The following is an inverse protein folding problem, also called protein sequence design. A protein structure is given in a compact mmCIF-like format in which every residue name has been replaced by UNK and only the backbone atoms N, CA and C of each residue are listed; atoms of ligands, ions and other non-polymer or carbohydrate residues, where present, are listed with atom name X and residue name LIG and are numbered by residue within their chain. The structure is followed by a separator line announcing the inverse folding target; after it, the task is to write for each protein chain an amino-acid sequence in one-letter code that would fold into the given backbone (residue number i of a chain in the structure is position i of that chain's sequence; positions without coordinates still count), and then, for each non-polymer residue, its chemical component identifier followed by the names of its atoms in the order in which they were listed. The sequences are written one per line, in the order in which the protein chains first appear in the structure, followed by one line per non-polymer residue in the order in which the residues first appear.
data_IF_902604351598
#
_entry.id   IF_902604351598
#
_cell.length_a   1.000
_cell.length_b   1.000
_cell.length_c   1.000
_cell.angle_alpha   90.00
_cell.angle_beta   90.00
_cell.angle_gamma   90.00
#
_symmetry.space_group_name_H-M   'P 1'
#
loop_
_entity.id
_entity.type
_entity.pdbx_description
1 polymer ?
#
# COMPACT_ATOMS: atom_id res chain seq x y z
N UNK A 1 -6.43 33.73 -14.67
CA UNK A 1 -7.58 34.13 -14.68
C UNK A 1 -8.05 34.86 -13.35
N UNK A 2 -8.72 35.65 -13.59
CA UNK A 2 -9.71 36.20 -12.81
C UNK A 2 -11.01 35.81 -12.74
N UNK A 3 -11.55 35.19 -11.71
CA UNK A 3 -12.81 34.77 -11.43
C UNK A 3 -13.27 36.54 -11.18
N UNK A 4 -14.45 36.76 -12.33
CA UNK A 4 -15.39 37.87 -12.57
C UNK A 4 -15.99 37.90 -11.06
N UNK A 5 -16.46 38.82 -10.25
CA UNK A 5 -17.45 39.06 -8.97
C UNK A 5 -18.35 38.25 -9.16
N UNK A 6 -19.06 38.53 -10.53
CA UNK A 6 -20.48 37.95 -11.11
C UNK A 6 -20.08 36.57 -10.93
N UNK A 7 -19.17 35.85 -10.90
CA UNK A 7 -19.04 34.41 -11.24
C UNK A 7 -18.84 33.95 -9.16
N UNK A 8 -18.23 34.75 -8.79
CA UNK A 8 -18.33 34.81 -7.28
C UNK A 8 -19.78 34.59 -6.23
N UNK A 9 -20.62 35.70 -7.17
CA UNK A 9 -22.11 35.61 -6.74
C UNK A 9 -22.60 34.33 -7.20
N UNK A 10 -22.74 34.06 -8.20
CA UNK A 10 -23.28 32.90 -8.87
C UNK A 10 -23.04 31.89 -8.00
N UNK A 11 -21.78 31.33 -7.74
CA UNK A 11 -21.31 30.16 -7.07
C UNK A 11 -22.30 30.55 -5.38
N UNK A 12 -22.13 31.42 -5.24
CA UNK A 12 -22.64 31.27 -3.35
C UNK A 12 -24.36 31.65 -3.77
N UNK A 13 -24.94 31.75 -5.03
CA UNK A 13 -26.00 31.63 -4.99
C UNK A 13 -26.42 30.20 -5.32
N UNK A 14 -26.01 29.59 -6.01
CA UNK A 14 -26.31 27.94 -5.88
C UNK A 14 -26.21 27.48 -4.65
N UNK A 15 -27.95 26.63 -4.27
CA UNK A 15 -28.30 25.79 -3.30
C UNK A 15 -27.23 24.86 -2.95
N UNK A 16 -26.62 24.80 -1.79
CA UNK A 16 -26.19 23.63 -1.21
C UNK A 16 -26.41 22.12 -1.62
N UNK A 17 -25.55 21.59 -2.62
CA UNK A 17 -26.28 20.54 -3.07
C UNK A 17 -26.62 19.21 -2.01
N UNK A 18 -27.54 19.01 -2.32
CA UNK A 18 -27.96 17.74 -1.11
C UNK A 18 -27.03 16.78 -0.77
N UNK A 19 -26.85 16.42 0.63
CA UNK A 19 -25.86 15.49 0.91
C UNK A 19 -26.35 14.23 0.37
N UNK A 20 -25.78 14.02 -0.29
CA UNK A 20 -25.53 11.99 -1.28
C UNK A 20 -25.73 11.52 -0.26
N UNK A 21 -26.88 10.32 -0.42
CA UNK A 21 -27.23 9.46 0.97
C UNK A 21 -25.72 8.28 0.64
N UNK A 22 -25.24 8.32 1.65
CA UNK A 22 -23.82 7.02 2.03
C UNK A 22 -22.68 7.81 1.67
N UNK A 23 -22.75 9.09 1.14
CA UNK A 23 -21.49 9.73 1.20
C UNK A 23 -20.64 10.72 1.80
N UNK A 24 -21.40 10.39 3.39
CA UNK A 24 -20.99 10.78 4.52
C UNK A 24 -21.09 9.73 6.06
N UNK A 25 -21.28 8.39 5.34
CA UNK A 25 -21.28 7.46 6.63
C UNK A 25 -20.19 7.30 7.42
N UNK A 26 -19.83 7.77 8.04
CA UNK A 26 -18.55 7.66 9.40
C UNK A 26 -19.30 6.53 9.97
N UNK A 27 -20.25 5.76 9.95
CA UNK A 27 -21.40 5.33 11.23
C UNK A 27 -20.38 3.77 11.46
N UNK A 28 -19.29 2.96 10.88
CA UNK A 28 -18.99 2.11 10.94
C UNK A 28 -17.38 2.04 11.73
N UNK A 29 -17.23 3.08 12.36
CA UNK A 29 -15.94 3.87 13.44
C UNK A 29 -16.23 3.00 14.49
N UNK A 30 -15.94 1.73 14.83
CA UNK A 30 -15.36 1.16 15.92
C UNK A 30 -14.69 2.13 16.73
N UNK A 31 -14.92 2.36 17.76
CA UNK A 31 -13.98 3.69 19.00
C UNK A 31 -12.64 2.64 18.99
N UNK A 32 -11.68 3.51 19.05
CA UNK A 32 -10.44 3.10 19.82
C UNK A 32 -11.00 2.09 20.78
N UNK A 33 -10.41 0.91 21.35
CA UNK A 33 -10.84 0.11 22.58
C UNK A 33 -10.34 1.05 23.87
N UNK A 34 -11.29 1.14 25.01
CA UNK A 34 -10.51 1.86 26.28
C UNK A 34 -9.41 1.45 26.71
N UNK A 35 -8.26 2.35 27.20
CA UNK A 35 -7.06 2.09 27.52
C UNK A 35 -6.02 1.79 26.85
N UNK A 36 -6.08 1.92 25.48
CA UNK A 36 -5.33 1.45 24.33
C UNK A 36 -4.44 2.56 23.96
N UNK A 37 -4.72 3.58 24.13
CA UNK A 37 -3.65 5.37 24.38
C UNK A 37 -2.74 4.53 25.44
N UNK A 38 -2.60 4.68 26.26
CA UNK A 38 -2.40 4.34 28.15
C UNK A 38 -1.58 3.37 27.81
N UNK A 39 -1.87 2.27 26.94
CA UNK A 39 -0.87 1.18 26.28
C UNK A 39 0.02 1.69 26.13
N UNK A 40 -0.13 2.13 24.82
CA UNK A 40 0.63 2.63 23.21
C UNK A 40 2.06 3.58 24.00
N UNK A 41 1.15 4.64 25.05
CA UNK A 41 2.18 5.67 25.49
C UNK A 41 3.52 4.94 26.22
N UNK A 42 2.74 3.87 27.61
CA UNK A 42 3.92 3.40 28.53
C UNK A 42 4.72 2.51 27.54
N UNK A 43 4.71 2.43 26.02
CA UNK A 43 5.84 1.83 25.03
C UNK A 43 6.23 2.67 24.27
N UNK A 44 6.09 3.66 24.45
CA UNK A 44 6.80 4.63 23.48
C UNK A 44 7.42 5.63 24.09
N UNK A 45 8.36 6.39 22.85
CA UNK A 45 9.37 7.79 23.54
C UNK A 45 9.16 8.59 22.09
N UNK A 46 8.65 10.05 22.99
CA UNK A 46 8.74 10.78 21.56
C UNK A 46 10.49 11.27 21.68
N UNK A 47 10.55 11.69 20.53
CA UNK A 47 11.82 11.80 20.02
C UNK A 47 11.96 13.44 19.81
N UNK A 48 13.28 14.27 19.78
CA UNK A 48 13.19 15.75 19.92
C UNK A 48 12.47 16.14 18.50
N UNK A 49 12.96 15.25 17.56
CA UNK A 49 12.13 15.62 15.95
C UNK A 49 10.46 15.66 15.67
N UNK A 50 9.94 15.28 16.93
CA UNK A 50 8.40 14.80 16.69
C UNK A 50 8.24 13.69 16.13
N UNK A 51 9.28 12.81 16.01
CA UNK A 51 8.77 11.57 16.17
C UNK A 51 8.53 10.98 17.44
N UNK A 52 8.19 8.99 17.04
CA UNK A 52 7.61 8.65 18.31
C UNK A 52 8.26 7.43 18.40
N UNK A 53 9.45 6.29 18.67
CA UNK A 53 10.15 5.62 18.72
C UNK A 53 8.77 4.55 20.09
N UNK A 54 9.24 2.80 18.93
CA UNK A 54 8.88 1.96 19.90
C UNK A 54 9.57 1.50 20.73
N UNK A 55 9.71 1.86 22.28
CA UNK A 55 11.01 1.40 23.21
C UNK A 55 10.30 -0.62 23.89
N UNK A 56 9.86 -0.57 23.62
CA UNK A 56 9.28 -2.47 24.11
C UNK A 56 9.16 -3.93 23.28
N UNK A 57 8.99 -4.61 23.26
CA UNK A 57 9.33 -6.09 22.59
C UNK A 57 9.15 -5.41 21.02
N UNK A 58 9.80 -6.13 20.23
CA UNK A 58 9.78 -5.43 18.58
C UNK A 58 10.08 -7.06 18.15
N UNK A 59 9.01 -7.61 16.36
CA UNK A 59 9.31 -9.18 15.86
C UNK A 59 10.73 -8.74 15.43
N UNK A 60 11.00 -10.19 14.87
CA UNK A 60 12.84 -10.15 14.35
C UNK A 60 12.88 -9.55 13.06
N UNK A 61 12.01 -8.46 12.58
CA UNK A 61 11.75 -7.59 11.63
C UNK A 61 11.77 -6.05 12.19
N UNK A 62 11.80 -6.00 13.23
CA UNK A 62 12.39 -4.81 14.13
C UNK A 62 10.69 -4.40 14.28
N UNK A 63 9.50 -4.75 13.66
CA UNK A 63 8.29 -4.22 14.31
C UNK A 63 7.87 -4.38 15.58
N UNK A 64 7.64 -3.32 15.93
CA UNK A 64 6.91 -3.59 17.25
C UNK A 64 5.73 -4.18 17.56
N UNK A 65 5.08 -4.65 18.30
CA UNK A 65 3.94 -5.87 18.58
C UNK A 65 3.50 -5.70 19.83
N UNK A 66 2.60 -5.80 20.31
CA UNK A 66 1.79 -5.56 21.92
C UNK A 66 0.36 -6.33 22.03
N UNK A 67 0.09 -6.91 22.77
CA UNK A 67 -1.74 -7.53 23.22
C UNK A 67 -1.72 -6.61 23.79
N UNK A 68 -3.35 -5.96 23.77
CA UNK A 68 -4.46 -5.61 24.63
C UNK A 68 -5.52 -5.86 24.59
N UNK A 69 -5.74 -6.23 25.54
CA UNK A 69 -7.74 -6.54 25.33
C UNK A 69 -8.23 -8.23 24.55
N UNK A 70 -6.56 -8.83 24.98
CA UNK A 70 -7.08 -9.74 24.03
C UNK A 70 -7.07 -9.76 22.54
N UNK A 71 -6.38 -8.34 21.80
CA UNK A 71 -6.49 -8.49 20.51
C UNK A 71 -4.69 -7.95 20.20
N UNK A 72 -4.20 -8.43 19.31
CA UNK A 72 -2.77 -8.11 19.16
C UNK A 72 -2.93 -7.26 18.03
N UNK A 73 -2.34 -6.01 18.62
CA UNK A 73 -1.74 -5.02 17.44
C UNK A 73 -0.22 -4.98 17.29
N UNK A 74 -0.22 -4.18 15.91
CA UNK A 74 1.24 -3.79 15.58
C UNK A 74 1.64 -2.26 15.89
N UNK A 75 2.37 -1.60 16.29
CA UNK A 75 2.49 -0.13 16.54
C UNK A 75 1.91 0.12 16.24
N UNK A 76 2.43 0.61 14.37
CA UNK A 76 1.37 1.70 13.26
C UNK A 76 0.38 1.50 13.49
N UNK A 77 -0.30 0.05 13.57
CA UNK A 77 -2.09 -0.13 13.99
C UNK A 77 -2.30 0.38 14.53
N UNK A 78 -1.89 0.81 16.22
CA UNK A 78 -2.67 1.12 17.59
C UNK A 78 -2.34 2.61 17.53
N UNK A 79 -1.39 3.15 16.60
CA UNK A 79 -1.55 4.83 16.35
C UNK A 79 -2.40 5.19 15.55
N UNK A 80 -2.42 4.48 14.30
CA UNK A 80 -3.56 4.97 13.36
C UNK A 80 -4.96 4.64 14.15
N UNK A 81 -5.60 3.88 14.84
CA UNK A 81 -6.47 3.52 15.28
C UNK A 81 -6.48 4.98 16.51
N UNK A 82 -5.71 5.27 17.13
CA UNK A 82 -5.29 6.50 18.34
C UNK A 82 -5.82 7.16 17.57
N UNK A 83 -5.18 7.35 16.72
CA UNK A 83 -5.57 9.33 15.57
C UNK A 83 -7.11 9.40 14.76
N UNK A 84 -7.86 8.13 14.70
CA UNK A 84 -8.39 8.00 13.41
C UNK A 84 -9.92 7.51 13.97
N UNK A 85 -9.31 6.75 15.53
CA UNK A 85 -10.87 6.50 15.70
C UNK A 85 -11.63 4.89 14.67
N UNK A 86 -10.85 4.46 13.88
CA UNK A 86 -11.24 3.70 12.81
C UNK A 86 -10.41 2.60 12.47
N UNK A 87 -10.51 1.42 12.26
CA UNK A 87 -9.68 0.27 11.85
C UNK A 87 -9.20 0.78 10.31
N UNK A 88 -7.75 0.25 10.36
CA UNK A 88 -6.84 0.28 9.09
C UNK A 88 -7.40 -0.58 7.71
N UNK A 89 -7.32 0.10 6.95
CA UNK A 89 -7.83 -0.59 5.38
C UNK A 89 -6.10 -1.19 5.35
N UNK A 90 -5.97 -2.62 5.03
CA UNK A 90 -4.62 -2.94 4.48
C UNK A 90 -3.68 -2.66 5.38
N UNK A 91 -1.98 -2.15 5.34
CA UNK A 91 -1.13 -2.12 6.06
C UNK A 91 -0.94 -0.50 5.94
N UNK A 92 -0.66 -0.49 7.39
CA UNK A 92 -0.23 0.68 8.14
C UNK A 92 1.28 1.03 7.84
N UNK A 93 1.55 2.28 7.40
CA UNK A 93 2.73 1.97 7.41
C UNK A 93 3.62 4.08 7.75
N UNK A 94 4.54 4.31 8.46
CA UNK A 94 4.80 5.54 8.51
C UNK A 94 4.87 6.36 7.23
N UNK A 95 4.88 7.78 6.71
CA UNK A 95 4.74 8.47 5.47
C UNK A 95 5.63 9.30 5.52
N UNK A 96 6.28 9.36 6.77
CA UNK A 96 7.39 10.06 7.42
C UNK A 96 8.27 9.50 6.78
N UNK A 97 10.01 10.34 6.56
CA UNK A 97 10.88 9.27 6.19
C UNK A 97 11.70 8.87 7.33
N UNK A 98 11.06 9.06 8.60
CA UNK A 98 11.71 8.22 9.48
C UNK A 98 11.22 6.60 9.92
N UNK A 99 12.33 5.77 9.70
CA UNK A 99 11.67 4.09 9.65
C UNK A 99 11.09 3.95 10.86
N UNK A 100 10.21 2.89 10.89
CA UNK A 100 9.08 2.83 12.11
C UNK A 100 8.75 3.43 12.95
N UNK A 101 9.00 5.13 12.26
CA UNK A 101 8.00 5.80 13.26
C UNK A 101 6.65 5.55 13.73
N UNK A 102 5.71 5.45 14.80
CA UNK A 102 4.98 5.24 15.01
C UNK A 102 3.73 6.42 15.62
N UNK A 103 4.42 7.65 15.75
CA UNK A 103 3.66 8.72 16.19
C UNK A 103 2.29 8.77 15.24
N UNK A 104 1.10 8.97 15.66
CA UNK A 104 0.18 8.50 15.25
C UNK A 104 -0.59 10.13 13.81
N UNK A 105 0.21 10.93 13.98
CA UNK A 105 0.35 11.49 12.70
C UNK A 105 1.41 11.27 11.68
N UNK A 106 2.29 10.42 11.61
CA UNK A 106 2.79 10.35 11.06
C UNK A 106 2.58 9.16 10.16
N UNK A 107 1.69 8.20 10.59
CA UNK A 107 0.87 7.11 10.05
C UNK A 107 -0.31 7.26 8.92
N UNK A 108 -0.16 6.08 8.08
CA UNK A 108 -1.19 5.69 7.09
C UNK A 108 -1.83 4.42 6.84
N UNK A 109 -3.09 4.32 6.43
CA UNK A 109 -3.11 2.92 6.10
C UNK A 109 -3.13 2.87 4.86
N UNK A 110 -3.45 1.52 4.05
CA UNK A 110 -2.45 1.52 2.74
C UNK A 110 -3.89 2.00 1.98
N UNK A 111 -5.11 2.16 1.76
CA UNK A 111 -5.73 3.03 1.30
C UNK A 111 -6.20 4.39 1.15
N UNK A 112 -5.67 5.30 2.51
CA UNK A 112 -5.45 6.69 2.49
C UNK A 112 -4.07 7.30 1.56
N UNK A 113 -2.93 5.99 1.43
CA UNK A 113 -1.64 6.17 0.60
C UNK A 113 -2.17 6.37 -0.56
N UNK A 114 -3.38 5.10 -0.89
CA UNK A 114 -3.37 4.95 -2.51
C UNK A 114 -4.28 5.98 -2.96
N UNK A 115 -4.52 6.98 -2.19
CA UNK A 115 -5.56 7.65 -2.77
C UNK A 115 -4.89 8.62 -2.62
N UNK A 116 -3.66 9.12 -1.97
CA UNK A 116 -3.18 10.46 -2.46
C UNK A 116 -1.91 10.45 -3.05
N UNK A 117 -1.66 9.19 -3.36
CA UNK A 117 -0.47 8.79 -4.66
C UNK A 117 -1.45 9.10 -5.88
N UNK A 118 -2.70 8.70 -6.17
CA UNK A 118 -3.48 8.60 -6.96
C UNK A 118 -3.71 10.56 -7.01
N UNK A 119 -3.80 10.88 -6.32
CA UNK A 119 -4.01 12.83 -6.32
C UNK A 119 -3.20 13.26 -6.51
N UNK A 120 -1.68 12.67 -6.05
CA UNK A 120 -0.52 13.45 -6.72
C UNK A 120 -0.06 13.12 -7.99
N UNK A 121 -0.35 12.08 -8.42
CA UNK A 121 0.01 11.48 -10.12
C UNK A 121 -1.21 12.47 -11.17
N UNK A 122 -2.20 12.68 -10.42
CA UNK A 122 -3.76 13.72 -11.63
C UNK A 122 -3.06 15.03 -11.20
N UNK A 123 -2.71 15.69 -10.31
CA UNK A 123 -1.85 17.09 -10.09
C UNK A 123 -0.88 17.25 -11.24
N UNK A 124 0.31 16.22 -10.75
CA UNK A 124 1.51 16.09 -11.65
C UNK A 124 1.16 16.02 -13.20
N UNK A 125 0.02 15.84 -13.70
CA UNK A 125 -0.40 15.57 -15.15
C UNK A 125 -0.19 13.78 -15.77
N UNK A 126 0.39 13.08 -14.73
CA UNK A 126 1.02 11.71 -15.39
C UNK A 126 0.24 10.93 -16.36
N UNK A 127 0.77 10.94 -17.49
CA UNK A 127 -0.25 9.97 -17.98
C UNK A 127 0.05 8.57 -18.00
N UNK A 128 -0.76 7.23 -17.77
CA UNK A 128 -0.34 6.13 -17.36
C UNK A 128 -0.70 5.38 -18.80
N UNK A 129 0.54 4.54 -19.27
CA UNK A 129 0.25 3.18 -20.16
C UNK A 129 -0.95 2.84 -19.76
N UNK A 130 -1.60 2.25 -20.83
CA UNK A 130 -2.60 1.14 -21.19
C UNK A 130 -2.47 0.28 -20.02
N UNK A 131 -3.40 -0.24 -19.32
CA UNK A 131 -3.00 -1.43 -18.68
C UNK A 131 -2.63 -2.46 -19.64
N UNK A 132 -1.51 -3.48 -19.18
CA UNK A 132 -1.02 -5.01 -20.26
C UNK A 132 -1.88 -6.11 -19.67
N UNK A 133 -2.96 -6.03 -18.93
CA UNK A 133 -3.57 -7.23 -18.58
C UNK A 133 -5.45 -7.34 -18.16
N UNK A 134 -5.70 -8.20 -18.04
CA UNK A 134 -7.18 -8.10 -18.22
C UNK A 134 -7.74 -7.89 -16.71
N UNK A 135 -6.57 -7.52 -15.66
CA UNK A 135 -7.44 -7.89 -14.17
C UNK A 135 -8.36 -6.41 -14.26
N UNK A 136 -9.16 -6.49 -13.33
CA UNK A 136 -9.76 -5.17 -13.15
C UNK A 136 -8.63 -3.85 -12.38
N UNK A 137 -8.76 -3.21 -13.27
CA UNK A 137 -7.97 -1.87 -12.41
C UNK A 137 -8.64 -0.66 -11.25
N UNK A 138 -9.85 -0.84 -11.30
CA UNK A 138 -10.88 -0.86 -10.15
C UNK A 138 -10.33 -1.21 -8.88
N UNK A 139 -10.24 -2.37 -8.81
CA UNK A 139 -9.75 -3.54 -7.92
C UNK A 139 -8.48 -3.96 -7.39
N UNK A 140 -7.90 -3.93 -8.65
CA UNK A 140 -6.45 -4.12 -8.69
C UNK A 140 -5.27 -3.36 -8.75
N UNK A 141 -5.94 -2.16 -9.14
CA UNK A 141 -4.91 -1.03 -9.89
C UNK A 141 -4.21 -0.30 -8.51
N UNK A 142 -2.90 0.13 -8.24
CA UNK A 142 -2.55 0.14 -7.18
C UNK A 142 -1.61 1.67 -7.95
N UNK A 143 -1.12 2.46 -7.22
CA UNK A 143 0.14 4.00 -7.38
C UNK A 143 1.35 3.35 -6.31
N UNK A 144 2.64 3.62 -6.96
CA UNK A 144 3.68 3.26 -6.78
C UNK A 144 4.23 4.82 -5.99
N UNK A 145 5.05 4.84 -5.08
CA UNK A 145 5.71 6.34 -4.57
C UNK A 145 5.40 7.14 -5.76
N UNK A 146 6.69 6.75 -7.19
CA UNK A 146 6.88 7.72 -7.96
C UNK A 146 5.50 8.13 -8.66
N UNK A 147 4.49 7.72 -8.45
CA UNK A 147 2.89 7.87 -8.90
C UNK A 147 2.71 7.05 -10.09
N UNK A 148 4.12 6.49 -10.39
CA UNK A 148 3.38 5.10 -11.98
C UNK A 148 2.52 4.24 -10.84
N UNK A 149 1.26 4.04 -11.99
CA UNK A 149 0.23 2.93 -11.65
C UNK A 149 0.67 1.62 -12.02
N UNK A 150 0.31 0.30 -11.23
CA UNK A 150 0.41 -0.67 -11.68
C UNK A 150 -0.66 -1.97 -11.05
N UNK A 151 -0.35 -2.96 -11.49
CA UNK A 151 -1.36 -4.11 -10.83
C UNK A 151 -1.36 -4.73 -10.05
N UNK A 152 -1.87 -4.82 -8.21
CA UNK A 152 -1.14 -5.56 -7.34
C UNK A 152 -1.61 -7.23 -7.68
N UNK A 153 -2.61 -7.56 -8.83
CA UNK A 153 -2.67 -8.61 -9.16
C UNK A 153 -1.30 -9.71 -9.70
N UNK A 154 -1.19 -9.11 -10.86
CA UNK A 154 0.42 -9.40 -11.51
C UNK A 154 1.88 -8.89 -11.18
N UNK A 155 2.19 -8.45 -9.79
CA UNK A 155 3.16 -7.85 -9.71
C UNK A 155 3.21 -8.77 -8.21
N UNK A 156 1.89 -9.17 -7.79
CA UNK A 156 1.78 -10.60 -6.69
C UNK A 156 2.77 -11.82 -7.63
N UNK A 157 3.66 -12.05 -7.10
CA UNK A 157 4.39 -13.05 -7.39
C UNK A 157 3.37 -14.90 -6.93
N UNK A 158 2.82 -14.60 -6.39
CA UNK A 158 1.95 -15.74 -5.25
C UNK A 158 0.18 -16.11 -6.21
N UNK A 159 -0.03 -14.55 -6.99
CA UNK A 159 -1.25 -14.36 -7.52
C UNK A 159 -0.58 -14.98 -9.08
N UNK A 160 0.20 -15.55 -9.26
CA UNK A 160 0.79 -15.69 -10.96
C UNK A 160 0.22 -17.67 -11.04
N UNK A 161 -0.86 -18.03 -11.68
CA UNK A 161 -0.92 -19.59 -12.02
C UNK A 161 1.04 -20.19 -12.04
N UNK A 162 1.41 -20.94 -10.95
CA UNK A 162 2.25 -21.80 -11.18
C UNK A 162 1.49 -23.06 -12.05
N UNK A 163 2.56 -23.38 -12.91
CA UNK A 163 2.57 -24.92 -13.80
C UNK A 163 2.27 -25.80 -13.27
N UNK A 164 2.19 -26.95 -13.42
CA UNK A 164 1.70 -28.10 -13.13
C UNK A 164 3.02 -28.76 -11.90
N UNK A 165 4.39 -27.62 -13.15
CA UNK A 165 4.97 -27.97 -11.86
C UNK A 165 5.78 -27.53 -10.65
N UNK A 166 5.10 -26.63 -10.59
CA UNK A 166 5.50 -25.72 -9.41
C UNK A 166 5.94 -24.32 -9.68
N UNK A 167 6.79 -24.15 -11.11
CA UNK A 167 7.06 -23.03 -11.54
C UNK A 167 6.64 -21.95 -12.15
N UNK A 168 7.16 -20.73 -11.99
CA UNK A 168 6.28 -19.25 -12.91
C UNK A 168 5.61 -19.65 -13.95
N UNK A 169 4.86 -18.66 -14.50
CA UNK A 169 4.29 -18.69 -15.78
C UNK A 169 4.94 -18.96 -16.74
N UNK A 170 5.26 -19.47 -17.73
CA UNK A 170 6.03 -19.58 -19.20
C UNK A 170 5.53 -17.85 -20.00
N UNK A 171 6.76 -17.47 -19.83
CA UNK A 171 6.70 -16.01 -20.85
C UNK A 171 6.65 -14.93 -19.55
N UNK A 172 6.82 -15.71 -18.32
CA UNK A 172 7.04 -14.05 -17.11
C UNK A 172 8.78 -13.61 -17.68
N UNK A 173 8.19 -12.21 -18.36
CA UNK A 173 9.96 -11.77 -18.47
C UNK A 173 11.20 -12.53 -18.09
N UNK A 174 12.36 -12.53 -18.68
CA UNK A 174 13.82 -13.04 -18.85
C UNK A 174 13.90 -13.32 -17.39
N UNK A 175 13.67 -14.44 -16.88
CA UNK A 175 14.52 -14.99 -15.08
C UNK A 175 16.02 -14.49 -15.95
N UNK A 176 17.02 -13.73 -15.01
CA UNK A 176 17.95 -13.69 -14.71
C UNK A 176 18.51 -15.36 -14.25
N UNK A 177 19.59 -15.84 -15.57
CA UNK A 177 20.05 -17.15 -15.46
C UNK A 177 20.35 -17.38 -14.11
N UNK A 178 19.76 -18.11 -13.38
CA UNK A 178 20.36 -18.66 -12.04
C UNK A 178 21.61 -20.19 -12.38
N UNK A 179 22.09 -20.46 -11.34
CA UNK A 179 23.44 -21.12 -12.00
C UNK A 179 22.81 -22.64 -11.41
N UNK A 180 21.83 -22.77 -10.75
CA UNK A 180 21.73 -24.05 -10.10
C UNK A 180 20.16 -24.54 -10.88
N UNK A 181 19.63 -24.28 -11.87
CA UNK A 181 18.53 -24.96 -12.99
C UNK A 181 17.62 -25.04 -11.70
N UNK A 182 16.16 -25.84 -12.37
CA UNK A 182 15.57 -25.93 -13.72
C UNK A 182 14.45 -25.70 -14.67
N UNK A 183 14.61 -26.17 -16.19
CA UNK A 183 13.47 -25.64 -16.86
C UNK A 183 12.32 -26.76 -17.13
N UNK A 184 11.52 -26.37 -17.39
CA UNK A 184 10.77 -27.36 -17.79
C UNK A 184 10.54 -28.00 -19.48
N UNK A 185 10.19 -28.82 -19.79
CA UNK A 185 10.57 -29.52 -21.35
C UNK A 185 10.15 -28.61 -22.54
N UNK A 186 9.30 -28.43 -22.27
CA UNK A 186 8.78 -26.82 -23.15
C UNK A 186 9.46 -25.92 -23.09
N UNK A 187 10.49 -25.57 -22.29
CA UNK A 187 11.69 -24.39 -22.71
C UNK A 187 13.04 -24.88 -23.04
N UNK A 188 13.02 -26.40 -22.79
CA UNK A 188 13.79 -26.70 -23.47
C UNK A 188 13.44 -27.80 -25.16
N UNK A 189 13.57 -26.29 -26.33
CA UNK A 189 13.74 -27.10 -27.81
C UNK A 189 14.82 -27.91 -27.53
N UNK A 190 15.10 -29.31 -27.34
CA UNK A 190 16.78 -29.46 -27.71
C UNK A 190 16.74 -30.04 -28.98
N UNK A 191 16.69 -28.35 -29.85
CA UNK A 191 18.19 -28.31 -31.09
C UNK A 191 19.21 -27.36 -30.28
N UNK A 192 19.72 -27.80 -29.28
CA UNK A 192 21.25 -27.42 -28.61
C UNK A 192 21.99 -27.75 -29.82
N UNK A 193 22.79 -27.31 -30.67
CA UNK A 193 23.47 -27.48 -31.88
C UNK A 193 24.40 -28.57 -31.03
N UNK A 194 24.59 -30.17 -32.27
CA UNK A 194 25.74 -31.22 -31.44
C UNK A 194 27.18 -30.19 -31.62
N UNK A 195 27.68 -31.14 -30.13
CA UNK A 195 29.01 -30.78 -30.02
C UNK A 195 29.73 -29.80 -30.83
N UNK A 196 30.96 -28.95 -30.73
CA UNK A 196 32.13 -28.36 -30.61
C UNK A 196 32.81 -29.44 -30.50
N UNK A 197 33.57 -30.34 -31.36
CA UNK A 197 34.71 -31.09 -30.75
C UNK A 197 35.91 -29.84 -31.34
N UNK A 198 36.52 -29.23 -30.47
CA UNK A 198 38.03 -28.76 -30.67
C UNK A 198 38.88 -29.56 -31.26
N UNK A 199 39.76 -29.01 -32.20
CA UNK A 199 41.19 -29.68 -32.91
C UNK A 199 42.11 -29.89 -32.22
#
# INVERSE_FOLDING_TARGET
MTVSLTDAARLLAEPTPLPVPGQLALDDATPAPAGLAEAFDARTRQTDDGHREWIAGTTTHGVGRFQYNGAAYTTMRAAFILRTGRQPVGTVRPVCEQPRCCEPEHVDDQATRQRDRAALAAVLGMTHRPPSCDHDRAVHGRHRADGRRYCNACNNAKAQPNCEYGNPPCGAKAVRPYPCGPRCEEHQPARTRPYYSAP
#
